data_IF_756893038511
#
_entry.id   IF_756893038511
#
_cell.length_a   1.000
_cell.length_b   1.000
_cell.length_c   1.000
_cell.angle_alpha   90.00
_cell.angle_beta   90.00
_cell.angle_gamma   90.00
#
_symmetry.space_group_name_H-M   'P 1'
#
loop_
_entity.id
_entity.type
_entity.pdbx_description
1 polymer ?
#
# COMPACT_ATOMS: atom_id res chain seq x y z
N UNK A 1 -13.64 -15.66 -17.13
CA UNK A 1 -13.24 -16.17 -18.25
C UNK A 1 -12.63 -14.45 -19.21
N UNK A 2 -13.48 -13.55 -19.26
CA UNK A 2 -13.11 -11.92 -19.64
C UNK A 2 -11.66 -11.40 -18.77
N UNK A 3 -11.52 -11.85 -17.97
CA UNK A 3 -10.35 -10.99 -17.33
C UNK A 3 -9.03 -12.11 -17.86
N UNK A 4 -8.95 -13.31 -17.61
CA UNK A 4 -8.31 -14.20 -18.20
C UNK A 4 -7.53 -13.86 -19.37
N UNK A 5 -9.13 -13.76 -19.99
CA UNK A 5 -8.82 -13.16 -21.87
C UNK A 5 -7.77 -11.86 -21.76
N UNK A 6 -8.14 -11.05 -21.01
CA UNK A 6 -7.40 -9.52 -20.74
C UNK A 6 -5.83 -9.60 -20.34
N UNK A 7 -5.50 -10.61 -19.42
CA UNK A 7 -4.03 -10.84 -19.09
C UNK A 7 -3.31 -11.71 -20.07
N UNK A 8 -4.27 -12.46 -20.67
CA UNK A 8 -3.39 -13.18 -21.81
C UNK A 8 -3.51 -12.73 -23.34
N UNK A 9 -4.07 -11.51 -23.66
CA UNK A 9 -4.74 -10.72 -24.82
C UNK A 9 -2.96 -9.76 -24.41
N UNK A 10 -3.28 -9.85 -23.44
CA UNK A 10 -1.97 -8.34 -23.34
C UNK A 10 -0.49 -8.36 -23.35
N UNK A 11 -0.20 -10.04 -23.01
CA UNK A 11 0.93 -10.28 -23.32
C UNK A 11 0.61 -10.93 -24.71
N UNK A 12 0.22 -11.30 -25.61
CA UNK A 12 -0.17 -11.77 -26.97
C UNK A 12 -0.21 -10.64 -27.62
N UNK A 13 -0.38 -9.48 -27.69
CA UNK A 13 -0.48 -8.32 -28.24
C UNK A 13 0.80 -7.83 -28.27
N UNK A 14 1.84 -7.92 -27.23
CA UNK A 14 3.36 -7.73 -27.05
C UNK A 14 4.07 -8.78 -28.02
N UNK A 15 3.71 -9.63 -29.04
CA UNK A 15 4.60 -10.61 -29.92
C UNK A 15 4.00 -10.35 -31.34
N UNK A 16 2.96 -9.33 -31.40
CA UNK A 16 2.97 -9.46 -32.95
C UNK A 16 3.22 -8.06 -33.94
N UNK A 17 4.52 -7.70 -33.79
CA UNK A 17 4.94 -6.97 -34.70
C UNK A 17 6.57 -7.31 -35.25
N UNK A 18 6.36 -8.18 -35.78
CA UNK A 18 8.06 -8.28 -36.85
C UNK A 18 8.16 -7.83 -38.08
N UNK A 19 7.94 -6.32 -38.38
CA UNK A 19 8.21 -6.05 -39.30
C UNK A 19 9.73 -5.48 -39.23
N UNK A 20 10.46 -6.14 -41.00
CA UNK A 20 11.20 -5.55 -41.58
C UNK A 20 12.40 -4.51 -41.11
N UNK A 21 13.63 -4.72 -41.39
CA UNK A 21 14.78 -4.65 -40.93
C UNK A 21 14.69 -3.38 -42.08
N UNK A 22 14.42 -1.65 -42.27
CA UNK A 22 15.50 -1.06 -43.10
C UNK A 22 16.67 0.04 -42.24
N UNK A 23 17.76 -0.50 -42.65
CA UNK A 23 18.80 0.41 -42.35
C UNK A 23 19.16 1.99 -42.63
N UNK A 24 18.82 2.71 -41.73
CA UNK A 24 19.49 4.40 -41.81
C UNK A 24 20.02 4.57 -41.09
N UNK A 25 21.43 5.31 -40.73
CA UNK A 25 22.69 5.24 -40.81
C UNK A 25 22.04 7.26 -40.49
N UNK A 26 21.78 7.26 -39.32
CA UNK A 26 22.22 8.82 -38.98
C UNK A 26 23.09 9.37 -37.63
N UNK A 27 23.96 10.30 -37.92
CA UNK A 27 25.31 10.63 -37.65
C UNK A 27 24.78 11.60 -36.25
N UNK A 28 25.47 11.96 -35.50
CA UNK A 28 24.98 12.31 -33.95
C UNK A 28 25.88 13.64 -33.94
N UNK A 29 25.26 14.68 -33.18
CA UNK A 29 26.06 15.81 -32.90
C UNK A 29 26.25 15.63 -31.40
N UNK A 30 27.57 15.93 -30.87
CA UNK A 30 28.02 16.24 -29.70
C UNK A 30 26.91 17.13 -28.78
N UNK A 31 26.54 16.95 -27.69
CA UNK A 31 26.00 17.75 -26.52
C UNK A 31 26.80 18.10 -25.20
N UNK A 32 27.31 19.36 -25.33
CA UNK A 32 27.62 19.71 -24.07
C UNK A 32 27.29 19.62 -22.38
N UNK A 33 27.93 19.19 -21.29
CA UNK A 33 27.26 19.33 -20.17
C UNK A 33 27.46 21.11 -19.61
N UNK A 34 26.18 21.45 -19.24
CA UNK A 34 25.88 22.74 -18.37
C UNK A 34 25.58 22.34 -17.30
N UNK A 35 26.72 22.27 -16.16
CA UNK A 35 26.03 22.09 -14.73
C UNK A 35 25.02 22.74 -13.97
N UNK A 36 24.52 22.34 -13.61
CA UNK A 36 23.20 22.41 -12.64
C UNK A 36 22.88 22.17 -10.73
N UNK A 37 23.05 22.81 -9.74
CA UNK A 37 22.87 22.84 -8.82
C UNK A 37 21.99 21.77 -8.32
N UNK A 38 22.95 20.68 -7.23
CA UNK A 38 22.26 19.88 -6.58
C UNK A 38 21.45 20.92 -5.50
N UNK A 39 20.11 20.20 -5.54
CA UNK A 39 19.35 19.75 -4.44
C UNK A 39 19.04 18.62 -3.62
N UNK A 40 19.86 17.93 -2.52
CA UNK A 40 19.67 16.72 -2.32
C UNK A 40 18.73 16.26 -1.38
N UNK A 41 17.75 15.85 -1.71
CA UNK A 41 16.56 15.00 -1.06
C UNK A 41 17.80 13.53 -0.70
N UNK A 42 18.73 13.67 1.00
CA UNK A 42 19.15 13.12 1.34
C UNK A 42 18.43 11.99 1.85
N UNK A 43 17.51 11.02 1.38
CA UNK A 43 16.71 9.79 2.54
C UNK A 43 17.93 8.59 3.00
N UNK A 44 17.90 8.80 4.17
CA UNK A 44 18.16 7.69 4.95
C UNK A 44 20.04 6.84 4.25
N UNK A 45 20.56 6.94 5.09
CA UNK A 45 21.97 6.74 5.80
C UNK A 45 21.79 6.18 7.38
N UNK A 46 20.76 5.50 7.53
CA UNK A 46 20.87 4.74 9.10
C UNK A 46 19.73 3.59 9.39
N UNK A 47 20.29 2.15 8.61
CA UNK A 47 19.60 0.88 8.96
C UNK A 47 20.87 -0.18 9.35
N UNK A 48 21.60 0.44 10.79
CA UNK A 48 22.36 -0.54 11.06
C UNK A 48 22.50 0.30 12.84
N UNK A 49 21.33 -0.09 13.71
CA UNK A 49 21.60 -0.19 14.79
C UNK A 49 20.15 -1.37 15.18
N UNK A 50 20.99 -2.03 16.22
CA UNK A 50 20.51 -3.57 16.94
C UNK A 50 20.18 -2.62 18.08
N UNK A 51 18.82 -2.37 18.33
CA UNK A 51 18.51 -1.92 19.96
C UNK A 51 18.39 -3.58 20.41
N UNK A 52 19.62 -3.52 21.50
CA UNK A 52 19.77 -4.19 22.56
C UNK A 52 19.46 -2.97 23.53
N UNK A 53 17.90 -3.53 24.09
CA UNK A 53 17.54 -2.60 25.42
C UNK A 53 18.19 -3.75 26.51
N UNK A 54 19.25 -3.69 27.35
CA UNK A 54 19.35 -3.75 28.21
C UNK A 54 18.67 -3.26 29.01
N UNK A 55 16.96 -3.74 29.87
CA UNK A 55 16.69 -3.47 31.08
C UNK A 55 17.69 -4.39 32.08
N UNK A 56 18.34 -3.77 32.76
CA UNK A 56 18.57 -4.24 33.92
C UNK A 56 17.40 -4.15 35.16
N UNK A 57 16.30 -5.08 35.30
CA UNK A 57 15.66 -4.64 36.21
C UNK A 57 15.55 -5.72 37.31
N UNK A 58 15.94 -5.89 38.30
CA UNK A 58 16.40 -6.61 39.50
C UNK A 58 14.33 -7.01 39.88
N UNK A 59 14.28 -7.89 39.85
CA UNK A 59 12.62 -8.43 40.37
C UNK A 59 13.06 -9.76 40.70
N UNK A 60 13.51 -9.75 42.15
CA UNK A 60 13.26 -11.44 43.12
C UNK A 60 11.91 -11.72 43.09
N UNK A 61 11.44 -12.78 41.92
CA UNK A 61 10.42 -13.21 42.66
C UNK A 61 10.59 -14.83 42.90
N UNK A 62 9.74 -15.31 43.87
CA UNK A 62 9.44 -16.57 44.28
C UNK A 62 8.87 -17.63 43.47
N UNK A 63 9.54 -18.58 42.89
CA UNK A 63 8.82 -19.38 42.27
C UNK A 63 8.26 -20.55 43.21
N UNK A 64 5.90 -20.28 42.99
CA UNK A 64 5.22 -21.19 43.23
C UNK A 64 4.52 -21.43 41.59
N UNK A 65 4.89 -22.68 41.49
CA UNK A 65 4.63 -23.84 40.67
C UNK A 65 3.10 -24.11 40.89
N UNK A 66 2.20 -23.82 39.98
CA UNK A 66 0.22 -23.80 39.64
C UNK A 66 0.70 -24.44 37.98
N UNK A 67 0.59 -25.58 38.14
CA UNK A 67 0.63 -26.13 36.44
C UNK A 67 -0.90 -26.04 36.49
N UNK A 68 -1.03 -25.01 35.46
CA UNK A 68 -2.23 -25.32 34.30
C UNK A 68 -2.22 -25.93 33.10
N UNK A 69 -3.18 -27.14 33.07
CA UNK A 69 -3.50 -27.93 31.78
C UNK A 69 -3.44 -27.25 30.73
N UNK A 70 -2.74 -27.98 29.54
CA UNK A 70 -3.27 -27.29 28.35
C UNK A 70 -4.50 -26.88 27.74
N UNK A 71 -5.30 -26.30 27.88
CA UNK A 71 -6.49 -25.65 27.44
C UNK A 71 -6.63 -26.08 25.40
N UNK A 72 -7.51 -26.79 25.30
CA UNK A 72 -7.95 -27.33 23.73
C UNK A 72 -7.82 -25.81 22.88
N UNK A 73 -6.93 -25.83 22.16
CA UNK A 73 -6.68 -25.00 20.65
C UNK A 73 -7.78 -24.64 19.94
N UNK A 74 -8.85 -24.09 20.04
CA UNK A 74 -9.95 -23.80 19.35
C UNK A 74 -9.70 -23.32 17.70
N UNK A 75 -10.22 -24.24 17.33
CA UNK A 75 -9.77 -24.17 15.79
C UNK A 75 -9.76 -23.22 15.01
N UNK A 76 -8.75 -22.58 14.26
CA UNK A 76 -9.10 -21.48 13.32
C UNK A 76 -9.96 -21.71 12.43
N UNK A 77 -10.65 -20.29 12.08
CA UNK A 77 -11.52 -20.53 11.17
C UNK A 77 -11.57 -21.14 9.93
N UNK A 78 -11.71 -22.13 8.71
CA UNK A 78 -11.91 -22.80 8.13
C UNK A 78 -11.88 -22.20 7.01
N UNK A 79 -10.53 -21.76 6.24
CA UNK A 79 -10.87 -20.75 4.85
C UNK A 79 -10.60 -22.00 3.97
N UNK A 80 -12.31 -22.34 3.79
CA UNK A 80 -12.46 -23.17 2.71
C UNK A 80 -12.59 -22.37 1.05
N UNK A 81 -11.58 -22.74 -0.03
CA UNK A 81 -11.87 -22.25 -1.34
C UNK A 81 -12.78 -22.73 -1.95
N UNK A 82 -13.63 -21.75 -2.89
CA UNK A 82 -14.46 -21.99 -3.51
C UNK A 82 -13.80 -22.72 -4.38
N UNK A 83 -14.69 -23.90 -4.94
CA UNK A 83 -13.96 -24.46 -5.61
C UNK A 83 -14.25 -24.19 -7.18
N UNK A 84 -15.33 -23.18 -7.60
CA UNK A 84 -15.98 -23.09 -8.81
C UNK A 84 -14.86 -21.40 -9.11
N UNK A 85 -14.60 -20.86 -8.26
CA UNK A 85 -13.53 -19.77 -8.58
C UNK A 85 -12.07 -19.70 -7.37
N UNK A 86 -11.35 -20.42 -7.87
CA UNK A 86 -9.95 -20.77 -7.75
C UNK A 86 -9.37 -18.90 -6.81
N UNK A 87 -9.82 -17.99 -7.51
CA UNK A 87 -9.38 -17.18 -7.77
C UNK A 87 -10.28 -15.77 -6.44
N UNK A 88 -11.42 -16.40 -5.94
CA UNK A 88 -12.22 -15.55 -5.17
C UNK A 88 -11.37 -15.98 -3.39
N UNK A 89 -11.41 -15.48 -2.83
CA UNK A 89 -10.60 -15.93 -1.60
C UNK A 89 -11.61 -15.73 -0.28
N UNK A 90 -11.69 -16.92 0.11
CA UNK A 90 -12.68 -17.59 0.99
C UNK A 90 -12.94 -16.20 2.05
N UNK A 91 -14.30 -16.19 2.06
CA UNK A 91 -15.45 -15.46 2.86
C UNK A 91 -14.80 -15.97 4.47
N UNK A 92 -14.16 -15.11 5.14
CA UNK A 92 -14.33 -14.96 6.79
C UNK A 92 -16.43 -14.85 7.40
N UNK A 93 -17.15 -15.61 7.53
CA UNK A 93 -17.99 -15.52 8.49
C UNK A 93 -17.74 -15.78 9.52
N UNK A 94 -17.89 -14.88 11.15
CA UNK A 94 -17.72 -14.55 12.41
C UNK A 94 -19.43 -14.82 13.14
N UNK A 95 -19.98 -15.19 13.94
CA UNK A 95 -20.24 -14.85 14.79
C UNK A 95 -20.19 -13.21 15.29
N UNK A 96 -20.90 -12.74 16.28
CA UNK A 96 -20.65 -11.49 16.94
C UNK A 96 -19.31 -11.54 17.86
N UNK A 97 -19.27 -12.63 18.80
CA UNK A 97 -18.30 -13.73 19.80
C UNK A 97 -16.88 -13.60 18.90
N UNK A 98 -16.70 -14.67 18.19
CA UNK A 98 -16.32 -14.82 16.85
C UNK A 98 -15.30 -14.03 16.40
N UNK A 99 -16.02 -12.80 15.77
CA UNK A 99 -15.44 -11.72 15.39
C UNK A 99 -14.83 -10.92 16.44
N UNK A 100 -15.08 -10.83 17.57
CA UNK A 100 -14.49 -9.63 18.66
C UNK A 100 -13.25 -11.01 19.34
N UNK A 101 -13.25 -12.30 19.28
CA UNK A 101 -12.26 -12.79 19.37
C UNK A 101 -10.85 -12.53 18.55
N UNK A 102 -11.42 -12.39 17.33
CA UNK A 102 -10.31 -12.28 16.00
C UNK A 102 -9.90 -11.03 16.24
N UNK A 103 -10.42 -9.90 17.22
CA UNK A 103 -9.50 -8.82 16.88
C UNK A 103 -8.95 -8.98 18.27
N UNK A 104 -9.24 -9.46 19.36
CA UNK A 104 -8.11 -9.48 20.51
C UNK A 104 -7.20 -9.85 19.77
N UNK A 105 -7.04 -11.86 19.11
CA UNK A 105 -6.16 -12.30 18.60
C UNK A 105 -5.22 -11.56 17.68
N UNK A 106 -5.77 -11.14 17.36
CA UNK A 106 -4.74 -9.74 16.71
C UNK A 106 -3.78 -8.74 17.38
N UNK A 107 -4.50 -8.43 18.23
CA UNK A 107 -3.49 -7.59 19.00
C UNK A 107 -2.64 -8.32 19.98
N UNK A 108 -3.24 -9.40 20.72
CA UNK A 108 -2.22 -10.20 21.01
C UNK A 108 -0.88 -11.12 20.55
N UNK A 109 -1.40 -11.23 19.55
CA UNK A 109 -0.45 -12.19 18.38
C UNK A 109 0.51 -10.82 18.48
N UNK A 110 0.33 -9.52 17.85
CA UNK A 110 0.92 -8.70 18.15
C UNK A 110 1.68 -7.44 19.35
N UNK A 111 1.71 -8.28 20.21
CA UNK A 111 1.84 -8.33 21.25
C UNK A 111 1.35 -6.57 22.13
N UNK A 112 0.39 -6.21 21.51
CA UNK A 112 -0.14 -4.96 22.29
C UNK A 112 -1.07 -5.56 23.76
N UNK A 113 -0.73 -5.37 24.65
CA UNK A 113 -1.32 -4.87 25.86
C UNK A 113 -2.77 -4.21 25.93
N UNK A 114 -3.79 -4.74 25.74
CA UNK A 114 -5.13 -3.98 25.80
C UNK A 114 -5.46 -3.71 27.14
N UNK A 115 -5.93 -2.32 27.66
CA UNK A 115 -6.84 -1.95 28.75
C UNK A 115 -8.03 -2.27 28.74
N UNK A 116 -8.61 -2.41 29.82
CA UNK A 116 -10.41 -2.51 29.36
C UNK A 116 -10.86 -0.84 28.71
N UNK A 117 -10.40 -0.16 28.94
CA UNK A 117 -10.83 1.02 28.26
C UNK A 117 -10.32 1.36 27.14
N UNK A 118 -9.30 0.49 26.15
CA UNK A 118 -8.54 0.43 25.09
C UNK A 118 -9.88 -0.87 24.61
N UNK A 119 -9.93 -1.57 24.81
CA UNK A 119 -10.83 -2.75 24.61
C UNK A 119 -12.75 -1.81 24.07
N UNK A 120 -12.56 -1.55 24.91
CA UNK A 120 -14.40 -0.55 24.81
C UNK A 120 -13.99 0.37 23.58
N UNK A 121 -13.19 0.42 23.15
CA UNK A 121 -12.90 1.38 21.98
C UNK A 121 -13.03 0.65 20.63
N UNK A 122 -12.52 0.02 20.57
CA UNK A 122 -12.11 -1.53 19.57
C UNK A 122 -13.80 -1.86 18.46
N UNK A 123 -13.28 -1.70 17.58
CA UNK A 123 -14.68 -1.77 16.20
C UNK A 123 -15.60 -3.51 16.42
N UNK A 124 -16.47 -3.56 16.46
CA UNK A 124 -16.79 -5.05 16.05
C UNK A 124 -16.45 -5.38 14.66
N UNK A 125 -16.26 -6.43 15.00
CA UNK A 125 -16.23 -7.12 13.25
C UNK A 125 -17.05 -6.67 12.61
N UNK A 126 -18.16 -6.68 12.50
CA UNK A 126 -19.46 -5.90 11.73
C UNK A 126 -19.09 -4.44 11.29
N UNK A 127 -18.87 -4.11 12.33
CA UNK A 127 -17.84 -2.66 11.83
C UNK A 127 -16.56 -2.35 10.94
N UNK A 128 -16.13 -3.52 11.12
CA UNK A 128 -14.96 -3.41 10.27
C UNK A 128 -15.41 -3.95 8.78
N UNK A 129 -15.94 -4.60 8.65
CA UNK A 129 -16.91 -5.90 7.41
C UNK A 129 -17.82 -4.39 6.39
N UNK A 130 -18.49 -3.72 7.05
CA UNK A 130 -19.18 -2.29 6.69
C UNK A 130 -18.58 -1.48 5.84
N UNK A 131 -17.21 -1.31 6.35
CA UNK A 131 -16.08 -0.14 5.70
C UNK A 131 -15.47 -1.19 4.87
N UNK A 132 -14.86 -2.37 5.03
CA UNK A 132 -13.69 -3.23 3.85
C UNK A 132 -14.09 -4.51 3.29
N UNK A 133 -15.60 -4.76 3.88
CA UNK A 133 -16.50 -5.94 3.47
C UNK A 133 -16.02 -7.10 3.94
N UNK A 134 -16.27 -8.48 3.51
CA UNK A 134 -15.39 -9.84 4.12
C UNK A 134 -14.19 -10.19 4.39
N UNK A 135 -13.43 -9.86 3.23
CA UNK A 135 -12.14 -9.86 2.87
C UNK A 135 -11.16 -9.16 1.74
N UNK A 136 -9.77 -9.13 2.13
CA UNK A 136 -9.13 -8.17 1.25
C UNK A 136 -9.52 -8.07 0.00
N UNK A 137 -9.29 -6.88 -1.06
CA UNK A 137 -9.67 -6.81 -2.16
C UNK A 137 -8.66 -6.20 -2.97
N UNK A 138 -8.25 -7.12 -3.55
CA UNK A 138 -6.80 -7.18 -4.28
C UNK A 138 -6.86 -7.39 -5.85
N UNK A 139 -6.59 -6.26 -6.68
CA UNK A 139 -6.57 -6.55 -8.23
C UNK A 139 -5.55 -7.23 -8.44
N UNK A 140 -5.96 -7.69 -10.29
CA UNK A 140 -4.81 -8.31 -10.88
C UNK A 140 -4.06 -9.70 -10.16
N UNK A 141 -4.40 -10.42 -9.47
CA UNK A 141 -4.19 -11.53 -9.19
C UNK A 141 -3.80 -12.93 -10.05
N UNK A 142 -4.48 -12.47 -11.20
CA UNK A 142 -4.81 -13.69 -11.67
C UNK A 142 -3.43 -12.99 -12.95
N UNK A 143 -2.67 -12.54 -13.01
CA UNK A 143 -1.27 -12.50 -13.42
C UNK A 143 -0.23 -12.79 -12.90
N UNK A 144 -0.48 -13.38 -11.62
CA UNK A 144 0.74 -14.19 -10.79
C UNK A 144 1.28 -14.98 -10.99
N UNK A 145 0.75 -15.90 -11.60
CA UNK A 145 1.08 -17.23 -12.62
C UNK A 145 2.20 -16.96 -13.75
N UNK A 146 1.52 -15.89 -14.27
CA UNK A 146 2.62 -15.14 -15.34
C UNK A 146 3.85 -14.82 -14.71
N UNK A 147 3.39 -13.85 -13.61
CA UNK A 147 4.69 -13.23 -13.24
C UNK A 147 5.66 -14.47 -13.07
N UNK A 148 5.42 -15.32 -12.15
CA UNK A 148 6.23 -16.60 -11.75
C UNK A 148 6.89 -17.09 -13.03
N UNK A 149 6.08 -17.28 -14.08
CA UNK A 149 6.95 -18.37 -15.10
C UNK A 149 8.27 -17.42 -16.04
N UNK A 150 7.38 -16.25 -16.49
CA UNK A 150 8.58 -15.04 -16.54
C UNK A 150 9.62 -14.70 -15.92
N UNK A 151 9.67 -14.62 -14.76
CA UNK A 151 10.63 -14.30 -13.47
C UNK A 151 11.09 -15.51 -13.37
N UNK A 152 12.52 -15.09 -13.35
CA UNK A 152 13.78 -16.67 -12.16
C UNK A 152 13.40 -16.68 -10.89
N UNK A 153 13.08 -17.61 -10.17
CA UNK A 153 12.94 -17.67 -8.73
C UNK A 153 13.81 -16.55 -8.11
N UNK A 154 15.21 -16.91 -8.33
CA UNK A 154 16.15 -16.13 -8.05
C UNK A 154 15.89 -14.60 -7.92
N UNK A 155 15.63 -14.25 -8.70
CA UNK A 155 15.30 -12.94 -9.48
C UNK A 155 14.10 -12.12 -9.11
N UNK A 156 12.58 -12.40 -8.64
CA UNK A 156 11.59 -12.49 -7.97
C UNK A 156 11.86 -11.44 -7.03
N UNK A 157 11.23 -10.39 -6.70
CA UNK A 157 11.24 -9.27 -6.03
C UNK A 157 9.96 -8.81 -5.71
N UNK A 158 9.58 -8.14 -4.72
CA UNK A 158 8.71 -7.42 -4.58
C UNK A 158 8.41 -6.17 -4.15
N UNK A 159 8.24 -4.81 -4.77
CA UNK A 159 8.35 -3.02 -4.03
C UNK A 159 7.08 -2.69 -4.09
N UNK A 160 6.78 -1.70 -3.04
CA UNK A 160 5.82 -0.67 -2.73
C UNK A 160 5.81 0.21 -4.02
N UNK A 161 4.82 0.24 -4.47
CA UNK A 161 4.37 1.40 -5.15
C UNK A 161 2.95 2.11 -4.75
N UNK A 162 2.75 3.30 -4.83
CA UNK A 162 1.07 4.08 -4.53
C UNK A 162 1.60 6.09 -4.30
N UNK A 163 0.76 6.38 -4.28
CA UNK A 163 0.58 7.88 -4.13
C UNK A 163 0.65 7.88 -2.62
N UNK A 164 1.39 9.36 -2.30
CA UNK A 164 1.48 9.67 -1.17
C UNK A 164 0.25 9.35 0.02
N UNK A 165 0.63 9.09 1.12
CA UNK A 165 -0.46 8.94 2.05
C UNK A 165 -1.18 7.61 1.68
N UNK A 166 -1.22 6.69 0.81
CA UNK A 166 -1.79 5.23 0.72
C UNK A 166 -1.02 4.11 1.22
N UNK A 167 -0.47 4.19 2.10
CA UNK A 167 -0.07 2.90 3.23
C UNK A 167 1.48 2.19 2.30
N UNK A 168 2.01 3.14 1.75
CA UNK A 168 3.53 2.47 1.26
C UNK A 168 3.98 1.43 1.73
N UNK A 169 4.62 2.46 3.19
CA UNK A 169 5.43 2.61 4.69
C UNK A 169 4.65 1.22 4.79
N UNK A 170 3.59 1.23 4.93
CA UNK A 170 2.40 -0.45 5.90
C UNK A 170 3.07 -1.50 5.05
N UNK A 171 2.86 -1.61 3.72
CA UNK A 171 3.19 -2.82 3.04
C UNK A 171 4.43 -3.17 2.86
N UNK A 172 5.60 -2.10 2.80
CA UNK A 172 6.80 -2.11 2.92
C UNK A 172 7.21 -2.98 4.25
N UNK A 173 6.95 -2.51 5.41
CA UNK A 173 6.78 -3.18 6.60
C UNK A 173 6.53 -4.96 6.74
N UNK A 174 5.17 -5.00 6.44
CA UNK A 174 4.73 -6.22 6.00
C UNK A 174 5.39 -6.82 5.44
N UNK A 175 5.52 -6.83 4.53
CA UNK A 175 6.56 -7.75 3.40
C UNK A 175 7.89 -7.83 3.58
N UNK A 176 8.41 -7.10 4.78
CA UNK A 176 9.92 -7.06 4.69
C UNK A 176 10.03 -7.74 5.82
N UNK A 177 8.95 -7.86 7.05
CA UNK A 177 9.00 -8.71 7.97
C UNK A 177 8.55 -10.02 7.88
N UNK A 178 7.73 -9.87 7.15
CA UNK A 178 6.99 -11.60 7.10
C UNK A 178 6.81 -12.43 5.95
N UNK A 179 7.05 -11.58 4.85
CA UNK A 179 7.88 -12.72 3.52
C UNK A 179 8.97 -13.20 3.33
N UNK A 180 9.46 -13.60 2.33
CA UNK A 180 10.61 -14.18 1.31
C UNK A 180 10.39 -15.10 0.54
N UNK A 181 11.24 -15.08 -0.42
CA UNK A 181 11.39 -16.22 -1.87
C UNK A 181 12.18 -16.70 -1.18
N UNK A 182 11.71 -18.56 -1.44
CA UNK A 182 12.46 -19.11 -0.86
C UNK A 182 13.49 -19.84 -1.09
N UNK A 183 13.63 -19.87 -2.66
CA UNK A 183 15.06 -19.86 -3.41
C UNK A 183 16.05 -18.71 -3.17
N UNK A 184 16.25 -17.53 -3.24
CA UNK A 184 16.73 -16.41 -2.67
C UNK A 184 16.94 -16.45 -1.23
N UNK A 185 16.41 -16.91 -0.13
CA UNK A 185 16.47 -17.43 1.15
C UNK A 185 17.53 -18.39 0.92
N UNK A 186 17.27 -19.62 0.56
CA UNK A 186 18.77 -21.07 0.08
C UNK A 186 19.42 -19.98 0.02
N UNK A 187 19.65 -19.43 -1.14
CA UNK A 187 21.30 -18.76 -1.54
C UNK A 187 22.00 -17.94 -0.96
N UNK A 188 21.32 -17.21 0.05
CA UNK A 188 21.90 -16.01 0.64
C UNK A 188 22.17 -16.51 1.88
N UNK A 189 21.10 -17.52 2.40
CA UNK A 189 21.22 -18.18 3.81
C UNK A 189 20.18 -16.69 4.98
N UNK A 190 20.04 -17.62 6.05
CA UNK A 190 19.24 -16.87 7.11
C UNK A 190 19.35 -15.64 7.70
N UNK A 191 20.67 -14.72 7.32
CA UNK A 191 20.97 -13.56 8.64
C UNK A 191 21.06 -12.91 7.54
N UNK A 192 20.76 -12.73 6.27
CA UNK A 192 20.68 -11.64 5.26
C UNK A 192 19.77 -10.05 5.17
N UNK A 193 19.95 -9.21 4.24
CA UNK A 193 18.79 -8.18 4.60
C UNK A 193 17.86 -9.15 3.77
N UNK A 194 16.33 -7.87 4.21
CA UNK A 194 15.33 -8.70 3.76
C UNK A 194 15.18 -8.21 2.07
N UNK A 195 16.22 -7.50 1.21
CA UNK A 195 16.08 -7.17 0.29
C UNK A 195 16.50 -8.32 -0.51
N UNK A 196 17.68 -9.10 -0.03
CA UNK A 196 18.03 -10.45 -0.33
C UNK A 196 17.10 -11.16 -0.26
N UNK A 197 16.50 -11.48 0.43
CA UNK A 197 14.95 -12.48 -0.14
C UNK A 197 13.78 -11.37 -0.96
N UNK A 198 14.23 -10.17 -1.59
CA UNK A 198 13.60 -10.54 -2.58
C UNK A 198 12.63 -9.08 -2.09
N UNK A 199 12.47 -8.88 -0.95
CA UNK A 199 11.56 -7.65 -0.45
C UNK A 199 12.05 -6.10 -0.20
N UNK A 200 11.31 -5.48 -1.49
CA UNK A 200 12.38 -3.95 -1.86
C UNK A 200 11.25 -3.00 -0.86
N UNK A 201 12.02 -2.22 -0.10
CA UNK A 201 11.70 -1.23 -0.44
C UNK A 201 10.84 -0.21 -1.00
N UNK A 202 11.05 -0.08 -2.31
CA UNK A 202 10.08 0.49 -2.92
C UNK A 202 10.33 -0.02 -4.75
N UNK A 203 9.39 -0.36 -5.82
CA UNK A 203 10.03 0.03 -7.11
C UNK A 203 11.16 0.71 -7.53
N UNK A 204 11.42 0.06 -8.90
CA UNK A 204 13.09 0.88 -9.17
C UNK A 204 12.84 2.72 -9.59
N UNK A 205 11.27 2.86 -9.80
CA UNK A 205 11.28 4.05 -10.37
C UNK A 205 10.70 4.75 -9.05
N UNK A 206 10.90 4.52 -7.74
CA UNK A 206 10.27 5.02 -6.86
C UNK A 206 8.81 4.95 -6.42
N UNK A 207 8.81 4.78 -5.18
CA UNK A 207 7.20 4.52 -4.31
C UNK A 207 6.13 5.46 -4.92
N UNK A 208 6.31 6.30 -4.76
CA UNK A 208 5.18 7.40 -5.55
C UNK A 208 5.31 7.93 -7.01
N UNK A 209 6.42 7.52 -7.37
CA UNK A 209 6.31 7.84 -9.02
C UNK A 209 5.75 6.71 -9.79
N UNK A 210 4.46 7.97 -10.62
CA UNK A 210 3.70 7.16 -11.90
C UNK A 210 4.45 6.30 -12.99
N UNK A 211 3.79 4.84 -12.85
CA UNK A 211 4.46 3.91 -13.95
C UNK A 211 4.67 4.54 -15.02
N UNK A 212 3.98 5.36 -15.71
CA UNK A 212 4.29 6.19 -16.68
C UNK A 212 5.46 6.63 -17.18
N UNK A 213 6.76 6.99 -15.86
CA UNK A 213 8.03 7.15 -15.95
C UNK A 213 8.84 5.90 -15.57
N UNK A 214 8.05 4.59 -15.90
CA UNK A 214 8.99 3.59 -15.41
C UNK A 214 9.69 3.01 -16.27
N UNK A 215 10.09 3.79 -17.04
CA UNK A 215 11.16 3.66 -17.92
C UNK A 215 12.21 4.73 -18.67
N UNK A 216 11.74 5.79 -18.06
CA UNK A 216 12.53 6.95 -18.12
C UNK A 216 13.30 7.08 -16.72
N UNK A 217 12.99 6.21 -15.30
CA UNK A 217 13.51 6.67 -14.61
C UNK A 217 13.88 5.47 -13.46
N UNK A 218 14.77 5.64 -12.94
CA UNK A 218 15.42 4.36 -11.95
C UNK A 218 15.89 5.09 -10.83
N UNK A 219 15.35 5.20 -9.31
CA UNK A 219 16.73 5.95 -8.07
C UNK A 219 17.54 5.02 -8.41
N UNK A 220 18.36 5.82 -7.87
CA UNK A 220 20.27 5.41 -7.74
C UNK A 220 20.46 4.32 -6.82
N UNK A 221 19.60 3.57 -5.68
CA UNK A 221 19.66 2.49 -5.60
C UNK A 221 19.16 1.11 -6.03
N UNK A 222 18.16 1.40 -6.91
CA UNK A 222 17.82 0.99 -7.73
C UNK A 222 18.19 0.84 -9.37
N UNK A 223 19.41 1.67 -9.94
CA UNK A 223 19.54 1.81 -11.45
C UNK A 223 19.86 -0.09 -11.90
N UNK A 224 20.25 -0.47 -11.57
CA UNK A 224 20.91 -2.15 -11.75
C UNK A 224 19.67 -3.09 -11.23
N UNK A 225 18.31 -2.83 -11.37
CA UNK A 225 17.71 -3.96 -11.05
C UNK A 225 16.97 -3.72 -12.30
N UNK A 226 16.70 -4.79 -12.87
CA UNK A 226 15.77 -5.46 -13.98
C UNK A 226 14.07 -4.93 -13.84
N UNK A 227 13.68 -4.06 -14.12
CA UNK A 227 12.62 -3.70 -13.38
C UNK A 227 11.50 -4.44 -14.48
N UNK A 228 11.92 -5.72 -15.29
CA UNK A 228 10.57 -6.62 -15.52
C UNK A 228 10.38 -7.87 -14.30
N UNK A 229 11.87 -8.39 -13.83
CA UNK A 229 11.72 -8.86 -12.03
C UNK A 229 11.33 -8.63 -11.17
N UNK A 230 10.22 -7.20 -10.51
CA UNK A 230 9.80 -6.89 -9.59
C UNK A 230 8.16 -6.57 -10.22
N UNK A 231 7.69 -7.58 -8.84
CA UNK A 231 6.18 -6.97 -8.97
C UNK A 231 5.80 -6.00 -8.39
N UNK A 232 5.48 -4.64 -8.78
CA UNK A 232 4.48 -3.90 -8.08
C UNK A 232 3.75 -4.10 -7.33
N UNK A 233 3.47 -3.49 -6.05
CA UNK A 233 2.20 -3.75 -4.82
C UNK A 233 2.07 -2.60 -4.77
N UNK A 234 0.95 -1.95 -5.37
CA UNK A 234 0.43 -0.70 -5.37
C UNK A 234 -0.71 -0.29 -4.55
N UNK A 235 -0.35 0.43 -3.73
CA UNK A 235 -1.56 0.40 -2.38
C UNK A 235 -2.30 1.93 -2.95
N UNK A 236 -3.55 1.39 -2.51
CA UNK A 236 -4.63 2.58 -2.95
C UNK A 236 -5.10 2.44 -1.61
N UNK A 237 -5.84 3.79 -1.26
CA UNK A 237 -6.88 4.28 -0.20
C UNK A 237 -7.85 4.71 -1.00
N UNK A 238 -9.12 4.95 -0.25
CA UNK A 238 -10.29 5.17 -0.11
C UNK A 238 -10.18 7.27 -0.31
N UNK A 239 -10.96 7.41 -1.80
CA UNK A 239 -10.17 8.84 -2.16
C UNK A 239 -10.56 9.84 -0.90
N UNK A 240 -11.79 9.82 -0.54
CA UNK A 240 -12.16 10.50 0.42
C UNK A 240 -11.47 10.82 1.98
N UNK A 241 -10.83 9.33 1.85
CA UNK A 241 -9.93 9.60 3.13
C UNK A 241 -8.36 9.68 2.92
N UNK A 242 -8.17 9.83 1.76
CA UNK A 242 -6.69 9.93 1.08
C UNK A 242 -7.29 11.87 0.97
N UNK A 243 -8.12 12.29 0.52
CA UNK A 243 -7.92 13.33 0.36
C UNK A 243 -7.56 14.92 1.48
N UNK A 244 -8.25 13.80 2.70
CA UNK A 244 -8.06 14.62 3.98
C UNK A 244 -6.43 14.41 4.65
N UNK A 245 -6.15 13.45 3.93
CA UNK A 245 -4.60 12.98 4.68
C UNK A 245 -3.77 13.94 3.66
N UNK A 246 -3.86 14.12 1.94
CA UNK A 246 -3.06 15.10 1.47
C UNK A 246 -3.75 16.87 1.94
N UNK A 247 -4.66 16.87 2.11
CA UNK A 247 -5.10 18.22 3.05
C UNK A 247 -4.13 18.42 4.35
N UNK A 248 -3.96 17.47 5.06
CA UNK A 248 -2.89 17.32 6.36
C UNK A 248 -1.40 17.74 5.81
N UNK A 249 -1.06 16.66 4.68
CA UNK A 249 0.01 16.79 3.99
C UNK A 249 0.30 16.44 2.99
N UNK A 250 0.65 18.09 1.99
CA UNK A 250 0.27 17.56 0.74
C UNK A 250 1.36 16.85 -0.52
N UNK A 251 2.51 16.91 0.60
CA UNK A 251 4.08 16.65 0.28
C UNK A 251 4.58 17.60 -0.63
N UNK A 252 4.60 16.68 -1.66
CA UNK A 252 5.16 17.77 -3.78
C UNK A 252 3.95 17.96 -4.58
N UNK A 253 2.58 17.23 -3.62
CA UNK A 253 1.24 18.02 -4.46
C UNK A 253 1.24 19.82 -4.00
N UNK A 254 1.07 20.06 -4.96
CA UNK A 254 0.30 21.74 -4.63
C UNK A 254 -0.65 22.09 -5.60
N UNK A 255 -1.69 23.04 -4.64
CA UNK A 255 -2.48 23.55 -5.70
C UNK A 255 -2.57 25.04 -5.40
N UNK A 256 -3.57 25.72 -5.57
CA UNK A 256 -3.72 26.77 -5.20
C UNK A 256 -4.22 27.06 -3.74
N UNK A 257 -4.11 28.14 -3.58
CA UNK A 257 -4.38 28.39 -1.79
C UNK A 257 -3.59 27.77 -0.94
N UNK A 258 -2.03 26.81 -1.22
CA UNK A 258 -1.65 25.91 -0.70
C UNK A 258 -0.27 27.02 0.35
N UNK A 259 -0.94 28.17 1.37
CA UNK A 259 -0.22 28.56 2.29
C UNK A 259 0.35 27.80 3.47
N UNK A 260 1.31 27.17 2.62
CA UNK A 260 2.01 26.63 4.82
C UNK A 260 2.61 27.98 5.07
N UNK A 261 1.85 27.83 6.31
CA UNK A 261 2.25 28.32 7.60
C UNK A 261 3.63 28.70 7.95
N UNK A 262 4.34 29.92 8.43
CA UNK A 262 5.23 29.82 9.45
C UNK A 262 5.67 28.42 10.03
N UNK A 263 5.07 28.14 10.66
CA UNK A 263 4.75 26.80 11.05
C UNK A 263 4.79 25.67 10.46
N UNK A 264 4.57 25.58 9.21
CA UNK A 264 4.49 24.39 8.68
C UNK A 264 3.26 23.34 8.43
N UNK A 265 2.48 24.32 9.16
CA UNK A 265 1.18 23.84 8.57
C UNK A 265 0.49 24.54 7.04
N UNK A 266 -0.19 23.35 6.60
CA UNK A 266 -0.88 23.50 5.40
C UNK A 266 -2.32 24.63 5.78
N UNK A 267 -2.71 25.42 6.29
CA UNK A 267 -4.05 25.94 6.37
C UNK A 267 -4.97 26.02 4.77
N UNK A 268 -6.00 25.51 4.77
CA UNK A 268 -6.98 25.45 3.64
C UNK A 268 -6.36 23.70 2.93
N UNK A 269 -7.63 22.74 3.32
CA UNK A 269 -7.99 21.99 2.05
C UNK A 269 -8.08 22.64 0.58
N UNK A 270 -7.69 21.92 -0.16
CA UNK A 270 -7.65 22.28 -1.34
C UNK A 270 -9.47 22.06 -1.86
N UNK A 271 -10.26 23.09 -1.88
CA UNK A 271 -11.68 23.16 -2.83
C UNK A 271 -11.73 21.95 -4.08
N UNK A 272 -12.09 21.23 -4.00
CA UNK A 272 -12.36 20.49 -5.90
C UNK A 272 -12.31 21.34 -6.88
N UNK A 273 -13.16 22.73 -6.58
CA UNK A 273 -13.29 23.65 -7.48
C UNK A 273 -13.13 25.33 -7.10
N UNK A 274 -12.94 25.90 -7.73
CA UNK A 274 -12.35 27.16 -7.18
C UNK A 274 -13.61 28.42 -7.69
N UNK A 275 -13.94 29.34 -7.03
CA UNK A 275 -14.32 30.10 -7.22
C UNK A 275 -16.18 30.22 -7.81
N UNK A 276 -17.20 30.43 -8.32
CA UNK A 276 -18.60 30.18 -8.62
C UNK A 276 -18.93 29.92 -9.60
N UNK A 277 -17.80 30.22 -10.75
CA UNK A 277 -17.31 29.36 -12.09
C UNK A 277 -17.27 27.98 -12.23
N UNK A 278 -17.36 26.99 -11.27
CA UNK A 278 -17.25 25.67 -11.22
C UNK A 278 -16.05 25.51 -11.88
N UNK A 279 -14.66 26.11 -11.88
CA UNK A 279 -13.49 25.27 -12.52
C UNK A 279 -13.04 24.72 -11.54
N UNK A 280 -11.98 23.75 -12.12
CA UNK A 280 -11.44 22.65 -11.37
C UNK A 280 -10.39 23.37 -10.54
N UNK A 281 -9.93 22.80 -9.35
CA UNK A 281 -8.55 23.89 -8.59
C UNK A 281 -6.96 22.72 -8.91
N UNK A 282 -6.34 23.06 -9.98
CA UNK A 282 -5.17 22.49 -10.72
C UNK A 282 -4.64 21.98 -9.34
N UNK A 283 -3.94 21.15 -9.29
CA UNK A 283 -2.64 20.35 -8.68
C UNK A 283 -1.55 20.44 -9.55
N UNK A 284 -0.63 20.59 -9.42
CA UNK A 284 0.96 19.78 -9.71
C UNK A 284 1.52 18.89 -9.08
N UNK A 285 2.33 18.14 -9.40
CA UNK A 285 3.11 17.47 -8.27
C UNK A 285 4.53 17.15 -8.80
N UNK A 286 5.23 17.01 -8.15
CA UNK A 286 6.63 17.09 -8.35
C UNK A 286 6.89 15.54 -8.10
N UNK A 287 7.45 15.36 -8.90
CA UNK A 287 8.40 14.04 -8.97
C UNK A 287 9.45 13.66 -9.10
N UNK A 288 10.28 12.85 -8.75
CA UNK A 288 11.74 12.62 -9.50
C UNK A 288 12.48 13.05 -10.67
N UNK A 289 13.72 13.50 -10.33
CA UNK A 289 14.30 14.28 -11.55
C UNK A 289 13.51 15.63 -12.10
N UNK A 290 12.54 16.63 -11.59
CA UNK A 290 11.95 17.41 -11.59
C UNK A 290 10.87 17.32 -12.46
N UNK A 291 10.39 15.94 -12.52
CA UNK A 291 9.33 15.71 -13.27
C UNK A 291 8.15 16.25 -13.05
N UNK A 292 7.04 17.30 -13.01
CA UNK A 292 6.28 17.79 -12.82
C UNK A 292 5.25 16.93 -13.45
N UNK A 293 3.68 16.69 -12.87
CA UNK A 293 2.56 16.38 -13.47
C UNK A 293 1.53 17.02 -12.92
N UNK A 294 0.30 17.20 -14.07
CA UNK A 294 -0.34 18.56 -14.08
C UNK A 294 -1.88 18.19 -14.12
N UNK A 295 -2.58 18.20 -12.72
CA UNK A 295 -4.10 17.15 -12.86
C UNK A 295 -4.64 18.45 -12.80
N UNK A 296 -6.24 18.17 -13.18
CA UNK A 296 -7.47 19.25 -12.94
C UNK A 296 -7.70 19.48 -11.98
N UNK A 297 -7.83 18.50 -10.67
CA UNK A 297 -7.80 18.66 -9.25
C UNK A 297 -7.08 17.41 -8.65
N UNK A 298 -7.51 17.29 -7.11
CA UNK A 298 -7.26 16.31 -6.58
C UNK A 298 -7.75 15.19 -6.73
N UNK A 299 -8.87 15.06 -6.83
CA UNK A 299 -9.43 13.78 -7.48
C UNK A 299 -9.32 13.57 -9.12
N UNK A 300 -8.85 14.29 -9.78
CA UNK A 300 -7.98 13.84 -10.79
C UNK A 300 -6.86 13.39 -11.17
N UNK A 301 -5.80 13.53 -9.86
CA UNK A 301 -4.62 13.38 -9.48
C UNK A 301 -4.93 12.00 -9.06
N UNK A 302 -5.70 11.43 -8.37
CA UNK A 302 -5.87 10.03 -8.08
C UNK A 302 -6.51 9.03 -9.21
N UNK A 303 -7.29 9.98 -9.94
CA UNK A 303 -8.20 8.81 -11.01
C UNK A 303 -6.34 8.98 -11.86
N UNK A 304 -5.79 9.38 -12.33
CA UNK A 304 -4.46 9.91 -13.52
C UNK A 304 -3.61 8.71 -13.03
N UNK A 305 -3.10 8.70 -11.39
CA UNK A 305 -2.38 8.14 -11.00
C UNK A 305 -2.51 6.46 -10.90
N UNK A 306 -3.78 5.81 -10.67
CA UNK A 306 -3.76 4.74 -10.62
C UNK A 306 -4.23 3.74 -12.38
N UNK A 307 -5.05 4.92 -13.22
CA UNK A 307 -5.38 4.84 -14.14
C UNK A 307 -3.96 4.51 -15.16
N UNK A 308 -2.56 5.13 -15.10
CA UNK A 308 -1.74 4.63 -15.37
C UNK A 308 -1.36 3.16 -15.33
N UNK A 309 -1.62 2.52 -14.20
CA UNK A 309 -1.27 1.01 -13.77
C UNK A 309 -2.31 0.51 -14.46
N UNK A 310 -3.54 0.44 -14.38
CA UNK A 310 -5.15 -0.02 -14.96
C UNK A 310 -5.54 -0.14 -16.30
N UNK A 311 -4.96 0.33 -17.03
CA UNK A 311 -5.04 0.93 -18.41
C UNK A 311 -3.95 1.26 -19.18
N UNK A 312 -2.48 1.43 -18.63
CA UNK A 312 -0.95 1.92 -19.11
C UNK A 312 -0.43 0.46 -19.18
N UNK A 313 0.18 -0.18 -17.86
CA UNK A 313 0.58 -1.11 -17.74
C UNK A 313 0.67 -2.59 -18.47
N UNK A 314 1.94 -2.50 -18.94
CA UNK A 314 2.11 -4.31 -20.11
C UNK A 314 2.59 -4.90 -19.21
N UNK A 315 2.79 -5.06 -17.74
CA UNK A 315 3.93 -6.25 -16.89
C UNK A 315 2.83 -6.15 -15.60
N UNK A 316 3.16 -7.38 -15.14
CA UNK A 316 2.08 -7.49 -13.82
C UNK A 316 2.24 -7.14 -12.57
N UNK A 317 1.35 -6.55 -11.61
CA UNK A 317 1.40 -5.47 -10.37
C UNK A 317 0.45 -6.06 -9.74
N UNK A 318 0.17 -5.98 -8.84
CA UNK A 318 -1.10 -6.03 -7.97
C UNK A 318 -1.36 -4.92 -7.63
N UNK A 319 -3.10 -4.45 -6.95
CA UNK A 319 -3.82 -3.13 -6.55
C UNK A 319 -4.16 -3.18 -5.25
N UNK A 320 -3.61 -2.87 -4.12
CA UNK A 320 -4.19 -3.65 -2.47
C UNK A 320 -4.82 -2.24 -1.73
N UNK A 321 -6.06 -2.37 -1.42
CA UNK A 321 -6.19 -1.06 -0.19
C UNK A 321 -5.42 -0.97 1.03
N UNK A 322 -5.58 -0.26 1.29
CA UNK A 322 -4.26 0.49 2.49
C UNK A 322 -5.29 0.08 3.50
N UNK A 323 -6.51 -0.30 3.60
CA UNK A 323 -7.58 -0.40 5.10
C UNK A 323 -7.32 -2.51 5.05
N UNK A 324 -6.97 -3.13 3.65
CA UNK A 324 -6.71 -4.31 3.99
C UNK A 324 -5.52 -4.53 4.84
N UNK A 325 -4.55 -3.87 4.20
CA UNK A 325 -3.33 -4.05 5.12
C UNK A 325 -3.54 -3.48 6.68
N UNK A 326 -4.58 -3.07 7.00
CA UNK A 326 -4.73 -2.83 8.77
C UNK A 326 -5.68 -3.72 8.94
N UNK A 327 -6.69 -4.30 8.97
CA UNK A 327 -7.77 -5.25 9.07
C UNK A 327 -7.57 -6.67 8.76
N UNK A 328 -7.01 -6.81 7.81
CA UNK A 328 -6.66 -8.28 7.13
C UNK A 328 -4.96 -8.38 6.54
N UNK A 329 -3.78 -8.02 7.73
CA UNK A 329 -2.40 -7.93 7.54
C UNK A 329 -1.94 -9.30 7.15
N UNK A 330 -2.41 -10.12 7.47
CA UNK A 330 -1.92 -11.60 7.63
C UNK A 330 -2.24 -11.81 6.31
N UNK A 331 -3.74 -11.93 5.98
CA UNK A 331 -4.27 -12.41 4.59
C UNK A 331 -3.60 -11.70 3.63
N UNK A 332 -3.65 -10.47 3.77
CA UNK A 332 -3.32 -9.69 2.29
C UNK A 332 -1.98 -9.82 2.56
N UNK A 333 -0.70 -10.02 3.40
CA UNK A 333 0.68 -9.75 3.16
C UNK A 333 0.65 -11.28 2.97
N UNK A 334 -0.23 -12.55 3.17
CA UNK A 334 0.36 -13.91 2.40
C UNK A 334 -0.11 -13.97 1.16
N UNK A 335 -1.19 -13.37 0.66
CA UNK A 335 -1.75 -13.68 -0.84
C UNK A 335 -0.86 -12.65 -1.71
N UNK A 336 -0.13 -12.22 -1.11
CA UNK A 336 0.73 -10.77 -1.98
C UNK A 336 2.19 -11.79 -2.26
N UNK A 337 2.41 -12.24 -1.35
CA UNK A 337 3.72 -12.70 -0.72
C UNK A 337 3.73 -14.10 -1.81
N UNK A 338 2.40 -15.08 -1.87
CA UNK A 338 2.20 -16.06 -2.89
C UNK A 338 2.54 -15.95 -4.19
N UNK A 339 1.71 -14.37 -4.75
CA UNK A 339 1.92 -14.33 -6.24
C UNK A 339 2.77 -13.91 -6.57
N UNK A 340 4.15 -13.91 -5.71
CA UNK A 340 5.76 -13.50 -6.32
C UNK A 340 6.42 -14.72 -5.79
N UNK A 341 5.49 -16.18 -5.39
CA UNK A 341 5.98 -17.30 -5.37
C UNK A 341 6.93 -17.13 -3.79
N UNK A 342 6.91 -16.35 -3.16
CA UNK A 342 7.60 -16.44 -2.03
C UNK A 342 6.39 -16.83 -0.94
N UNK A 343 6.65 -17.13 0.08
CA UNK A 343 6.01 -17.57 1.67
C UNK A 343 6.36 -16.74 2.51
N UNK A 344 4.96 -16.70 3.43
CA UNK A 344 5.64 -16.43 4.96
C UNK A 344 6.47 -16.90 5.79
N UNK A 345 7.45 -16.18 6.15
CA UNK A 345 8.46 -16.58 7.15
C UNK A 345 8.14 -17.80 8.16
N UNK A 346 8.65 -18.86 8.25
CA UNK A 346 8.71 -19.96 9.34
C UNK A 346 9.59 -19.42 10.14
N UNK A 347 10.56 -19.02 9.67
CA UNK A 347 11.83 -18.64 11.41
C UNK A 347 11.46 -18.23 12.04
N UNK A 348 10.12 -17.19 11.93
CA UNK A 348 9.95 -16.61 13.48
C UNK A 348 7.91 -17.33 13.73
N UNK A 349 8.52 -17.49 15.10
CA UNK A 349 7.08 -18.24 15.94
C UNK A 349 6.10 -17.59 15.53
N UNK A 350 5.78 -16.33 15.26
CA UNK A 350 4.38 -15.59 14.14
C UNK A 350 4.42 -14.25 13.64
N UNK A 351 3.72 -14.34 13.20
CA UNK A 351 3.19 -12.91 12.38
C UNK A 351 3.65 -11.88 12.81
N UNK A 352 4.82 -10.98 12.29
CA UNK A 352 5.04 -9.59 12.98
C UNK A 352 4.72 -8.48 12.24
N UNK A 353 3.48 -7.85 13.15
CA UNK A 353 2.38 -6.94 12.72
C UNK A 353 3.27 -5.49 13.10
N UNK A 354 3.06 -4.39 12.64
CA UNK A 354 3.58 -3.16 12.21
C UNK A 354 2.61 -2.68 13.72
N UNK A 355 2.87 -2.75 15.08
CA UNK A 355 2.75 -2.04 16.31
C UNK A 355 2.95 -0.43 15.98
N UNK A 356 3.68 -0.14 16.08
CA UNK A 356 3.82 1.43 15.78
C UNK A 356 3.63 1.76 14.56
N UNK A 357 4.02 3.15 14.54
CA UNK A 357 3.37 4.24 13.33
C UNK A 357 4.61 3.48 12.21
N UNK A 358 3.60 3.45 10.72
CA UNK A 358 4.96 2.47 9.74
C UNK A 358 5.51 3.96 9.46
N UNK A 359 5.52 4.93 9.72
CA UNK A 359 6.15 6.43 9.73
C UNK A 359 7.56 6.70 10.50
N UNK A 360 7.75 5.81 11.68
CA UNK A 360 8.46 6.33 12.83
C UNK A 360 9.97 6.12 12.65
N UNK A 361 10.39 5.48 11.53
CA UNK A 361 11.86 5.25 10.88
C UNK A 361 11.81 6.66 10.22
N UNK A 362 10.64 7.42 9.39
CA UNK A 362 11.31 8.57 8.77
C UNK A 362 10.87 9.70 9.33
N UNK A 363 12.22 10.78 9.14
CA UNK A 363 11.87 11.98 9.80
C UNK A 363 10.73 12.94 9.53
N UNK A 364 10.62 14.31 10.34
CA UNK A 364 9.25 14.97 9.77
C UNK A 364 7.64 14.08 9.71
N UNK A 365 7.95 13.11 10.21
CA UNK A 365 6.54 12.63 9.61
C UNK A 365 5.69 12.35 11.04
N UNK A 366 4.48 11.98 11.17
CA UNK A 366 3.30 11.43 11.96
C UNK A 366 3.74 10.51 12.72
N UNK A 367 4.13 10.30 13.85
CA UNK A 367 4.39 9.14 14.11
C UNK A 367 3.09 8.47 15.49
N UNK A 368 2.07 9.11 15.01
CA UNK A 368 0.97 9.31 16.33
C UNK A 368 -0.10 7.80 15.88
N UNK A 369 0.08 7.29 14.66
CA UNK A 369 -0.80 6.64 14.40
C UNK A 369 0.02 5.01 14.19
N UNK A 370 -0.32 4.30 15.30
CA UNK A 370 0.35 2.67 15.33
C UNK A 370 -1.39 1.65 15.21
N UNK A 371 -1.04 0.51 15.34
CA UNK A 371 -2.03 -0.12 15.22
C UNK A 371 -3.34 0.16 15.60
N UNK A 372 -3.16 0.05 16.83
CA UNK A 372 -4.50 0.12 17.87
C UNK A 372 -5.57 1.86 17.33
N UNK A 373 -4.78 2.48 17.06
CA UNK A 373 -5.17 3.84 16.68
C UNK A 373 -5.30 3.65 15.21
N UNK A 374 -4.86 2.85 14.64
CA UNK A 374 -5.62 2.70 13.03
C UNK A 374 -6.77 2.24 13.02
N UNK A 375 -6.90 1.15 14.10
CA UNK A 375 -7.98 0.16 14.02
C UNK A 375 -9.15 1.01 14.31
N UNK A 376 -9.16 1.42 15.44
CA UNK A 376 -9.98 2.75 16.06
C UNK A 376 -10.05 3.64 14.94
N UNK A 377 -9.38 4.21 14.08
CA UNK A 377 -9.81 5.56 13.35
C UNK A 377 -10.10 5.04 12.17
N UNK A 378 -10.12 3.76 11.34
CA UNK A 378 -10.40 3.52 9.95
C UNK A 378 -11.68 2.46 10.17
N UNK A 379 -12.24 1.85 10.99
CA UNK A 379 -13.50 1.06 11.63
C UNK A 379 -14.34 2.39 11.53
N UNK A 380 -14.48 3.57 11.78
CA UNK A 380 -15.64 4.38 12.21
C UNK A 380 -16.47 4.08 10.69
N UNK A 381 -17.73 4.47 10.68
CA UNK A 381 -18.40 4.87 9.70
C UNK A 381 -18.04 5.99 9.01
N UNK A 382 -17.58 6.53 7.98
CA UNK A 382 -17.51 7.66 6.98
C UNK A 382 -18.98 8.88 8.10
N UNK A 383 -18.11 10.27 8.68
CA UNK A 383 -19.50 10.87 8.72
C UNK A 383 -20.22 11.13 6.79
N UNK A 384 -21.03 11.90 7.24
CA UNK A 384 -21.73 12.60 6.15
C UNK A 384 -20.75 12.86 5.05
N UNK A 385 -20.64 13.33 3.88
CA UNK A 385 -19.92 13.39 2.98
C UNK A 385 -18.42 13.35 3.46
N UNK A 386 -17.78 12.57 3.98
CA UNK A 386 -17.08 12.58 4.85
C UNK A 386 -16.10 13.90 5.79
N UNK A 387 -17.52 14.97 6.16
CA UNK A 387 -17.08 16.06 6.07
C UNK A 387 -17.03 17.08 5.35
N UNK A 388 -16.62 16.91 4.12
CA UNK A 388 -16.56 17.81 3.29
C UNK A 388 -17.69 18.55 2.84
N UNK A 389 -17.69 20.05 2.21
CA UNK A 389 -18.76 20.77 1.67
C UNK A 389 -19.56 20.55 1.22
N UNK A 390 -20.83 20.83 0.78
CA UNK A 390 -21.84 20.05 -0.54
C UNK A 390 -21.38 20.42 -1.87
N UNK A 391 -20.46 21.60 -1.68
CA UNK A 391 -19.78 22.09 -3.29
C UNK A 391 -18.10 20.91 -3.43
N UNK A 392 -17.77 20.95 -2.73
CA UNK A 392 -16.75 19.43 -2.66
C UNK A 392 -17.32 18.28 -2.93
N UNK A 393 -18.29 17.77 -1.93
CA UNK A 393 -18.64 16.44 -2.28
C UNK A 393 -19.15 16.08 -3.13
N UNK A 394 -20.01 17.34 -3.79
CA UNK A 394 -20.44 17.19 -5.57
C UNK A 394 -19.56 17.23 -6.45
N UNK A 395 -18.45 17.62 -6.01
CA UNK A 395 -17.44 17.86 -7.71
C UNK A 395 -16.47 16.99 -7.00
N UNK A 396 -16.68 15.98 -5.82
CA UNK A 396 -15.79 14.86 -5.55
C UNK A 396 -16.55 13.56 -6.56
N UNK A 397 -18.21 13.94 -6.49
CA UNK A 397 -18.98 12.67 -7.01
C UNK A 397 -18.60 12.71 -8.46
N UNK A 398 -18.81 13.87 -9.11
CA UNK A 398 -18.26 14.23 -10.10
C UNK A 398 -17.16 13.65 -11.07
N UNK A 399 -16.17 14.38 -10.13
CA UNK A 399 -15.06 13.86 -10.62
C UNK A 399 -13.79 12.34 -10.88
N UNK A 400 -14.77 11.81 -9.46
CA UNK A 400 -13.95 10.09 -9.04
C UNK A 400 -14.38 8.94 -10.57
N UNK A 401 -13.32 8.54 -10.75
CA UNK A 401 -13.53 7.71 -11.52
C UNK A 401 -14.75 6.25 -10.97
N UNK A 402 -15.89 5.91 -11.25
CA UNK A 402 -17.03 5.02 -10.92
C UNK A 402 -16.45 3.41 -11.01
N UNK A 403 -15.50 3.42 -12.48
CA UNK A 403 -14.83 1.85 -12.60
C UNK A 403 -14.01 2.02 -11.28
N UNK A 404 -12.89 2.18 -11.18
CA UNK A 404 -12.17 2.46 -10.38
C UNK A 404 -12.52 1.76 -8.79
N UNK A 405 -13.60 3.20 -8.54
CA UNK A 405 -14.43 3.00 -7.36
C UNK A 405 -14.95 1.47 -6.69
N UNK A 406 -15.66 1.13 -8.10
CA UNK A 406 -16.11 -0.25 -7.89
C UNK A 406 -15.50 -0.93 -7.92
N UNK A 407 -14.01 -0.93 -8.48
CA UNK A 407 -13.00 -2.22 -8.96
C UNK A 407 -12.66 -2.16 -7.22
N UNK A 408 -12.06 -1.11 -6.00
CA UNK A 408 -11.85 -1.29 -5.04
C UNK A 408 -13.30 -1.62 -4.24
N UNK A 409 -14.02 -1.28 -4.49
CA UNK A 409 -15.74 -1.59 -3.59
C UNK A 409 -15.58 -0.94 -2.75
N UNK A 410 -15.27 0.86 -3.11
CA UNK A 410 -15.36 1.84 -2.52
C UNK A 410 -16.37 2.64 -2.85
N UNK A 411 -17.34 3.00 -2.14
CA UNK A 411 -18.77 3.94 -1.96
C UNK A 411 -18.47 5.19 -1.42
N UNK A 412 -19.33 6.30 -2.33
CA UNK A 412 -19.47 7.36 -1.66
C UNK A 412 -20.26 7.45 0.02
N UNK A 413 -19.43 8.32 0.31
CA UNK A 413 -20.23 8.62 1.65
C UNK A 413 -21.40 8.96 1.72
N UNK A 414 -22.32 8.75 2.31
CA UNK A 414 -24.14 9.00 2.03
C UNK A 414 -24.18 11.10 2.26
N UNK A 415 -25.07 11.23 1.65
CA UNK A 415 -25.50 12.98 1.90
C UNK A 415 -25.66 12.89 3.01
N UNK A 416 -26.12 14.53 3.19
CA UNK A 416 -26.69 14.61 4.63
C UNK A 416 -28.53 14.49 3.89
N UNK A 417 -29.14 14.22 4.58
CA UNK A 417 -30.87 14.20 4.62
C UNK A 417 -30.73 15.10 4.89
N UNK A 418 -31.70 15.62 3.89
CA UNK A 418 -32.56 16.81 3.25
C UNK A 418 -33.35 16.55 5.14
N UNK A 419 -33.26 17.71 5.96
CA UNK A 419 -34.17 17.74 7.23
C UNK A 419 -34.86 18.90 6.43
#
# INVERSE_FOLDING_TARGET
MVQLINCLARLLAGFTVLTVVVNVVILAPKISFVGENHYFFSEENHMHRSSRHHLAGNATRSQQARGNKPGSVKSTPSLLPDKDNPHQIPRLSFSEEEGRQYILDIFQEAGVSLTPEMESQLPTWQQVRDVVGDHPHILNLECCPAFREKVPPLERMLGASGMFNTGTNLVTHLLKQNCEIPERREKYGPHQSKESYGMRWQVPWGKHTPVKFRKDHSTKKASAINKEYILPIVTIRHPYSWFKSMCKNGYTAQWDHHKTGKDGLTRGCPNLKTGSQSVWNPVTVKYADNRDDHHLSLAHLWNDWYSYYLDQADFPFLVIRMEDLVFYPKETTKIVCECAGGKIRTDQENFSFVVDSAKADSPGHDKSTGIFAAWVKYSRPPPPRFGFSQSDYTAAKEALNDRLMGLMGYKHPPDIPNV
#
